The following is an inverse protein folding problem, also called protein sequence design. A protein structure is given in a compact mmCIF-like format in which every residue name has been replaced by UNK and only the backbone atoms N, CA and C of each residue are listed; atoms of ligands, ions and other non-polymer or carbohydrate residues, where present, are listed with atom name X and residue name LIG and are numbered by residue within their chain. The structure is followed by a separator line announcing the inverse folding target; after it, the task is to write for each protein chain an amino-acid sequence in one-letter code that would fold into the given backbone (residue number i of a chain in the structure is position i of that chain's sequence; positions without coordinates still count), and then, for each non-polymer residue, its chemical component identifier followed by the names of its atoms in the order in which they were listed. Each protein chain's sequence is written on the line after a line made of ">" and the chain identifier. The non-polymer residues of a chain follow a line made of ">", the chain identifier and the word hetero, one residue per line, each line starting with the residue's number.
data_IF_209377940802
#
_entry.id   IF_209377940802
#
_cell.length_a   1.000
_cell.length_b   1.000
_cell.length_c   1.000
_cell.angle_alpha   90.00
_cell.angle_beta   90.00
_cell.angle_gamma   90.00
#
_symmetry.space_group_name_H-M   'P 1'
#
loop_
_entity.id
_entity.type
_entity.pdbx_description
1 polymer ?
#
# COMPACT_ATOMS: atom_id res chain seq x y z
N UNK A 1 11.05 0.62 5.99
CA UNK A 1 9.73 1.21 6.82
C UNK A 1 9.21 0.91 5.38
N UNK A 2 7.84 0.07 5.81
CA UNK A 2 7.03 -0.43 4.79
C UNK A 2 5.98 0.74 4.02
N UNK A 3 5.80 1.14 2.75
CA UNK A 3 5.37 2.43 2.64
C UNK A 3 3.67 2.39 2.99
N UNK A 4 2.94 3.23 3.39
CA UNK A 4 1.69 3.86 3.46
C UNK A 4 0.57 4.29 2.25
N UNK A 5 0.23 3.76 1.76
CA UNK A 5 -0.47 4.56 0.90
C UNK A 5 -1.81 3.94 -0.47
N UNK A 6 -1.87 4.18 -1.14
CA UNK A 6 -2.78 3.53 -3.03
C UNK A 6 -1.98 2.99 -4.00
N UNK A 7 -1.56 1.87 -3.88
CA UNK A 7 -0.42 1.71 -5.08
C UNK A 7 -1.23 0.58 -5.69
N UNK A 8 -0.38 -0.04 -6.96
CA UNK A 8 -0.67 -0.98 -7.71
C UNK A 8 0.61 -1.92 -8.00
N UNK A 9 0.03 -3.82 -8.36
CA UNK A 9 0.88 -3.99 -8.58
C UNK A 9 1.51 -3.85 -10.07
N UNK A 10 3.13 -3.83 -10.09
CA UNK A 10 3.43 -2.97 -11.45
C UNK A 10 4.77 -4.26 -12.11
N UNK A 11 4.75 -4.93 -11.63
CA UNK A 11 5.69 -6.33 -11.33
C UNK A 11 5.30 -7.83 -11.23
N UNK A 12 5.54 -9.01 -12.08
CA UNK A 12 5.11 -10.41 -11.72
C UNK A 12 6.63 -10.72 -11.67
N UNK A 13 7.27 -11.43 -10.13
CA UNK A 13 8.35 -12.22 -10.49
C UNK A 13 7.99 -13.85 -10.42
N UNK A 14 7.82 -14.53 -11.22
CA UNK A 14 7.97 -15.98 -10.46
C UNK A 14 9.83 -16.77 -10.20
N UNK A 15 10.49 -16.29 -10.58
CA UNK A 15 11.64 -16.59 -10.02
C UNK A 15 12.31 -15.71 -9.25
N UNK A 16 11.62 -15.46 -7.91
CA UNK A 16 12.07 -14.74 -6.99
C UNK A 16 12.90 -15.25 -5.83
N UNK A 17 13.89 -14.94 -5.22
CA UNK A 17 14.40 -15.92 -4.10
C UNK A 17 13.50 -15.76 -2.99
N UNK A 18 12.34 -15.18 -2.63
CA UNK A 18 11.45 -15.87 -2.13
C UNK A 18 10.58 -16.09 -2.36
N UNK A 19 10.72 -17.04 -3.45
CA UNK A 19 9.57 -18.06 -3.70
C UNK A 19 8.81 -17.47 -5.40
N UNK A 20 7.76 -16.42 -4.70
CA UNK A 20 7.32 -15.74 -5.61
C UNK A 20 7.62 -14.55 -5.16
N UNK A 21 7.49 -13.17 -5.77
CA UNK A 21 7.16 -11.65 -5.76
C UNK A 21 6.35 -11.05 -6.31
N UNK A 22 5.51 -10.16 -5.83
CA UNK A 22 4.39 -9.10 -6.57
C UNK A 22 4.92 -7.68 -6.48
N UNK A 23 5.62 -6.88 -7.43
CA UNK A 23 6.19 -5.75 -7.40
C UNK A 23 5.12 -4.47 -6.92
N UNK A 24 5.17 -3.89 -5.66
CA UNK A 24 4.02 -2.61 -6.44
C UNK A 24 5.14 -1.23 -6.93
N UNK A 25 4.10 -0.17 -7.42
CA UNK A 25 4.40 1.25 -8.17
C UNK A 25 5.41 1.87 -7.04
N UNK A 26 5.48 1.52 -6.13
CA UNK A 26 6.58 2.21 -5.10
C UNK A 26 7.71 2.83 -5.19
N UNK A 27 8.38 4.16 -5.84
CA UNK A 27 7.26 5.43 -4.95
C UNK A 27 5.83 5.78 -5.86
N UNK A 28 4.90 6.19 -5.68
CA UNK A 28 4.37 6.60 -6.32
C UNK A 28 4.23 7.96 -6.22
N UNK A 29 2.84 8.79 -7.08
CA UNK A 29 3.00 10.63 -7.14
C UNK A 29 2.80 11.01 -6.33
N UNK A 30 2.21 10.13 -4.53
CA UNK A 30 2.33 11.28 -3.29
C UNK A 30 3.09 10.75 -2.72
N UNK A 31 3.90 9.53 -2.42
CA UNK A 31 5.33 9.19 -2.23
C UNK A 31 6.71 10.59 -2.56
N UNK A 32 6.17 11.07 -4.02
CA UNK A 32 7.34 11.71 -4.56
C UNK A 32 7.32 13.53 -3.69
N UNK A 33 6.19 13.39 -3.69
CA UNK A 33 5.44 14.88 -3.51
C UNK A 33 5.60 15.39 -1.80
N UNK A 34 4.89 14.23 -0.93
CA UNK A 34 5.58 14.11 0.32
C UNK A 34 6.62 14.64 0.83
N UNK A 35 7.41 13.28 0.13
CA UNK A 35 8.32 13.05 0.54
C UNK A 35 9.87 14.06 0.38
N UNK A 36 10.58 14.89 1.53
CA UNK A 36 11.83 15.57 1.62
C UNK A 36 12.98 14.22 1.03
N UNK A 37 12.85 13.23 1.33
CA UNK A 37 14.31 12.68 1.41
C UNK A 37 14.87 12.41 -0.03
N UNK A 38 16.10 12.59 -0.34
CA UNK A 38 16.88 12.68 -1.40
C UNK A 38 16.81 11.13 -2.40
N UNK A 39 16.50 9.73 -1.58
CA UNK A 39 16.21 8.91 -1.91
C UNK A 39 15.19 7.98 -1.15
N UNK A 40 14.27 7.77 -1.68
CA UNK A 40 13.07 7.09 -1.31
C UNK A 40 12.93 5.36 -1.16
N UNK A 41 14.20 5.11 -1.81
CA UNK A 41 14.39 3.62 -1.88
C UNK A 41 13.22 3.05 -3.18
N UNK A 42 12.82 1.99 -3.24
CA UNK A 42 12.26 1.63 -4.56
C UNK A 42 12.22 -0.05 -4.08
N UNK A 43 11.93 -0.84 -5.20
CA UNK A 43 11.65 -2.45 -5.01
C UNK A 43 10.79 -2.79 -3.75
N UNK A 44 9.61 -2.36 -2.94
CA UNK A 44 8.77 -2.84 -2.39
C UNK A 44 8.10 -4.43 -3.24
N UNK A 45 7.89 -4.96 -2.59
CA UNK A 45 7.61 -6.42 -3.31
C UNK A 45 6.77 -7.34 -2.23
N UNK A 46 5.65 -7.78 -2.49
CA UNK A 46 4.63 -8.60 -1.22
C UNK A 46 5.60 -9.74 -1.65
N UNK A 47 5.98 -10.48 -1.31
CA UNK A 47 6.49 -12.09 -1.40
C UNK A 47 6.37 -13.01 -0.43
N UNK A 48 6.72 -14.21 -0.79
CA UNK A 48 7.32 -15.42 -0.16
C UNK A 48 7.99 -15.30 0.70
N UNK A 49 8.09 -16.42 1.58
CA UNK A 49 9.09 -16.79 3.14
C UNK A 49 8.35 -15.31 4.29
N UNK A 50 9.47 -15.06 5.44
CA UNK A 50 8.73 -14.11 6.47
C UNK A 50 9.95 -13.03 6.95
N UNK A 51 11.19 -12.89 6.51
CA UNK A 51 11.95 -12.33 6.54
C UNK A 51 12.04 -11.32 5.74
N UNK A 52 12.21 -9.57 5.81
CA UNK A 52 11.68 -8.12 5.31
C UNK A 52 13.10 -7.41 5.69
N UNK A 53 13.20 -6.42 5.00
CA UNK A 53 14.07 -5.17 5.38
C UNK A 53 12.99 -4.03 4.73
N UNK A 54 11.90 -4.21 4.62
CA UNK A 54 10.83 -3.11 4.15
C UNK A 54 9.89 -4.02 3.20
N UNK A 55 9.88 -4.89 2.80
CA UNK A 55 8.78 -5.26 2.07
C UNK A 55 8.04 -6.35 2.84
N UNK A 56 6.70 -7.12 1.99
CA UNK A 56 5.70 -7.27 2.35
C UNK A 56 5.52 -8.80 2.32
N UNK A 57 6.03 -9.38 3.50
CA UNK A 57 6.16 -10.78 3.56
C UNK A 57 4.55 -12.03 3.79
N UNK A 58 4.84 -12.33 3.14
CA UNK A 58 2.81 -13.31 3.00
C UNK A 58 3.38 -15.05 3.42
N UNK A 59 4.38 -15.61 3.48
CA UNK A 59 4.64 -16.74 3.49
C UNK A 59 4.09 -17.54 2.30
N UNK A 60 5.09 -18.32 2.40
CA UNK A 60 5.46 -19.22 0.77
C UNK A 60 4.54 -19.75 0.79
N UNK A 61 2.92 -20.05 1.29
CA UNK A 61 1.56 -20.82 0.66
C UNK A 61 0.88 -19.61 0.53
N UNK A 62 0.82 -18.32 1.33
CA UNK A 62 0.03 -17.46 1.15
C UNK A 62 0.30 -16.74 -0.37
N UNK A 63 1.82 -16.10 -0.38
CA UNK A 63 2.42 -16.12 -1.84
C UNK A 63 1.72 -16.66 -3.32
N UNK A 64 1.83 -18.26 -2.75
CA UNK A 64 1.25 -18.69 -4.12
C UNK A 64 -0.59 -18.24 -4.37
N UNK A 65 -1.55 -18.26 -3.73
CA UNK A 65 -2.56 -18.27 -3.82
C UNK A 65 -2.52 -16.54 -4.13
N UNK A 66 -2.26 -15.57 -3.33
CA UNK A 66 -1.89 -14.24 -3.71
C UNK A 66 -1.76 -14.03 -5.48
N UNK A 67 -0.47 -14.56 -5.71
CA UNK A 67 0.28 -14.39 -6.95
C UNK A 67 -0.85 -15.23 -8.15
N UNK A 68 -1.15 -16.26 -7.87
CA UNK A 68 -2.15 -16.86 -8.56
C UNK A 68 -4.00 -15.97 -8.29
N UNK A 69 -4.27 -15.68 -7.99
CA UNK A 69 -5.07 -14.69 -8.50
C UNK A 69 -4.99 -13.46 -8.70
N UNK A 70 -3.70 -12.73 -8.78
CA UNK A 70 -3.07 -11.69 -9.44
C UNK A 70 -2.87 -12.29 -11.24
N UNK A 71 -2.55 -13.17 -11.25
CA UNK A 71 -2.00 -13.45 -12.64
C UNK A 71 -3.31 -13.67 -13.52
N UNK A 72 -4.87 -14.63 -12.28
CA UNK A 72 -5.64 -14.33 -13.03
C UNK A 72 -6.32 -13.57 -13.29
N UNK A 73 -6.48 -12.81 -12.71
CA UNK A 73 -6.98 -10.75 -12.83
C UNK A 73 -6.41 -10.56 -13.58
N UNK A 74 -5.16 -10.85 -14.03
CA UNK A 74 -4.31 -9.71 -15.31
C UNK A 74 -4.26 -10.45 -16.78
N UNK A 75 -4.76 -11.55 -16.51
CA UNK A 75 -5.30 -12.68 -17.18
C UNK A 75 -7.10 -12.24 -17.97
N UNK A 76 -7.48 -12.01 -17.09
CA UNK A 76 -9.27 -11.39 -17.55
C UNK A 76 -9.06 -10.03 -17.59
N UNK A 77 -8.06 -9.39 -18.00
CA UNK A 77 -8.37 -7.59 -18.14
C UNK A 77 -7.76 -7.12 -17.48
N UNK A 78 -7.77 -7.36 -16.32
CA UNK A 78 -7.37 -6.48 -14.41
C UNK A 78 -6.18 -6.03 -14.72
N UNK A 79 -5.80 -5.03 -15.55
CA UNK A 79 -4.79 -4.46 -15.46
C UNK A 79 -4.24 -3.99 -14.23
N UNK A 80 -4.99 -2.99 -13.87
CA UNK A 80 -4.93 -2.35 -12.60
C UNK A 80 -5.08 -3.36 -11.47
N UNK A 81 -4.00 -3.98 -10.97
CA UNK A 81 -4.71 -4.06 -9.98
C UNK A 81 -4.09 -3.87 -8.54
N UNK A 82 -5.16 -3.16 -7.32
CA UNK A 82 -5.11 -2.48 -6.05
C UNK A 82 -4.42 -3.14 -5.05
N UNK A 83 -3.21 -2.11 -4.67
CA UNK A 83 -2.80 -2.34 -3.18
C UNK A 83 -2.68 -1.38 -2.83
N UNK A 84 -3.70 -1.26 -1.47
CA UNK A 84 -4.05 -0.85 -0.20
C UNK A 84 -3.12 -0.49 0.65
N UNK A 85 -2.24 0.20 1.12
CA UNK A 85 -1.79 -0.37 2.64
C UNK A 85 -1.86 1.04 3.67
N UNK A 86 -2.45 0.48 4.99
CA UNK A 86 -2.54 1.38 6.09
C UNK A 86 -1.95 1.15 7.12
N UNK A 87 -1.61 2.20 8.08
CA UNK A 87 -0.64 2.07 9.07
C UNK A 87 -1.24 1.00 10.19
N UNK A 88 -2.38 0.91 10.12
CA UNK A 88 -3.24 -0.11 11.18
C UNK A 88 -4.78 0.17 10.51
N UNK A 89 -5.60 -0.82 11.01
CA UNK A 89 -7.08 -1.09 10.62
C UNK A 89 -7.81 0.31 11.03
N UNK A 90 -8.05 1.50 10.43
CA UNK A 90 -8.22 2.45 10.64
C UNK A 90 -10.08 2.60 11.43
N UNK A 91 -10.40 1.77 11.79
CA UNK A 91 -11.52 1.90 12.97
C UNK A 91 -11.41 3.16 13.96
N UNK A 92 -12.56 3.66 14.18
CA UNK A 92 -12.81 5.02 15.17
C UNK A 92 -11.86 4.49 16.26
N UNK A 93 -12.01 3.63 16.91
CA UNK A 93 -11.10 2.82 18.53
C UNK A 93 -9.75 3.59 18.14
N UNK A 94 -9.10 2.31 17.14
CA UNK A 94 -7.88 2.72 16.52
C UNK A 94 -7.14 3.60 16.33
N UNK A 95 -7.94 4.76 15.58
CA UNK A 95 -7.54 6.26 14.97
C UNK A 95 -7.51 7.01 16.36
N UNK A 96 -8.44 7.02 17.71
CA UNK A 96 -8.46 7.85 18.55
C UNK A 96 -6.96 7.16 19.54
N UNK A 97 -6.60 6.22 19.67
CA UNK A 97 -5.47 5.09 20.07
C UNK A 97 -4.59 6.01 19.68
N UNK A 98 -3.97 5.88 18.24
CA UNK A 98 -2.85 6.35 17.75
C UNK A 98 -2.83 7.79 16.95
N UNK A 99 -3.77 8.27 16.78
CA UNK A 99 -3.31 9.63 16.83
C UNK A 99 -3.03 10.54 18.38
N UNK A 100 -3.99 10.09 19.26
CA UNK A 100 -2.85 10.38 20.79
C UNK A 100 -1.81 9.77 20.99
N UNK A 101 -1.50 8.73 20.71
CA UNK A 101 -0.03 7.89 20.70
C UNK A 101 0.98 9.13 19.89
N UNK A 102 0.64 9.85 18.27
CA UNK A 102 1.61 10.39 18.13
C UNK A 102 0.81 12.12 17.71
N UNK A 103 0.31 12.70 18.66
CA UNK A 103 -0.16 13.99 18.67
C UNK A 103 0.87 14.91 18.57
N UNK A 104 2.00 15.17 18.98
CA UNK A 104 2.94 16.04 18.98
C UNK A 104 3.64 15.88 16.93
N UNK A 105 2.99 15.16 16.30
CA UNK A 105 3.25 15.05 14.60
C UNK A 105 2.16 15.43 13.85
N UNK A 106 1.87 16.48 13.66
CA UNK A 106 0.34 16.64 13.02
C UNK A 106 1.00 16.37 11.59
N UNK A 107 2.05 16.36 11.08
CA UNK A 107 2.29 16.36 9.36
C UNK A 107 1.74 14.50 9.30
N UNK A 108 2.45 13.54 10.13
CA UNK A 108 1.84 12.25 9.79
C UNK A 108 0.00 11.97 10.13
N UNK A 109 -0.50 13.13 11.37
CA UNK A 109 -1.63 12.92 11.41
C UNK A 109 -3.07 13.08 10.26
N UNK A 110 -2.51 14.50 9.66
CA UNK A 110 -2.89 14.85 8.93
C UNK A 110 -3.20 13.77 7.52
N UNK A 111 -1.54 13.10 7.00
CA UNK A 111 -1.50 12.49 6.45
C UNK A 111 -2.39 10.79 6.64
N UNK A 112 -2.09 10.60 8.09
CA UNK A 112 -3.24 9.57 8.04
C UNK A 112 -4.67 9.81 8.12
N UNK A 113 -5.29 10.84 8.56
CA UNK A 113 -6.60 11.18 7.99
C UNK A 113 -7.12 11.14 6.78
N UNK A 114 -6.20 11.70 5.87
CA UNK A 114 -6.35 11.64 4.23
C UNK A 114 -6.25 10.25 3.99
N UNK A 115 -5.34 8.86 4.74
CA UNK A 115 -5.73 7.87 4.36
C UNK A 115 -6.49 7.00 4.69
N UNK A 116 -7.09 7.90 5.50
CA UNK A 116 -8.74 6.90 6.50
C UNK A 116 -9.98 7.59 5.40
N UNK A 117 -9.71 8.73 4.75
CA UNK A 117 -11.08 8.73 3.98
C UNK A 117 -10.69 7.79 2.83
N UNK A 118 -10.21 7.40 2.27
CA UNK A 118 -10.03 5.93 1.22
C UNK A 118 -10.27 4.48 2.36
N UNK A 119 -10.07 4.65 3.04
CA UNK A 119 -10.09 3.33 4.19
C UNK A 119 -11.80 3.41 4.45
N UNK A 120 -12.45 4.41 4.87
CA UNK A 120 -13.77 4.33 5.21
C UNK A 120 -14.10 4.47 3.45
N UNK A 121 -14.22 5.05 2.52
CA UNK A 121 -14.59 4.85 1.07
C UNK A 121 -14.51 3.11 0.81
N UNK A 122 -13.50 2.77 0.93
CA UNK A 122 -13.18 1.05 0.41
C UNK A 122 -14.15 0.30 1.50
N UNK A 123 -14.20 0.54 2.95
CA UNK A 123 -14.67 -0.51 3.67
C UNK A 123 -16.68 -0.17 3.35
N UNK A 124 -17.03 0.84 3.26
CA UNK A 124 -18.75 1.34 2.60
C UNK A 124 -18.35 0.79 1.33
N UNK A 125 -17.60 0.87 0.20
CA UNK A 125 -18.12 0.43 -0.97
C UNK A 125 -17.75 -1.23 -1.39
N UNK A 126 -17.19 -1.03 -0.51
CA UNK A 126 -16.10 -2.64 -1.71
C UNK A 126 -15.52 -2.60 -2.78
N UNK A 127 -15.27 -1.62 -3.39
CA UNK A 127 -15.50 -1.35 -4.75
C UNK A 127 -13.31 -1.17 -4.98
N UNK A 128 -13.14 -0.99 -6.27
CA UNK A 128 -11.78 -0.17 -6.34
C UNK A 128 -11.96 0.90 -6.33
N UNK A 129 -11.07 1.81 -5.24
CA UNK A 129 -11.13 3.13 -5.40
C UNK A 129 -10.41 3.95 -6.70
N UNK A 130 -11.79 5.13 -6.87
CA UNK A 130 -10.78 6.11 -7.52
C UNK A 130 -10.45 7.34 -6.84
N UNK A 131 -9.21 7.80 -6.90
CA UNK A 131 -8.88 9.08 -6.49
C UNK A 131 -7.77 9.45 -7.43
N UNK A 132 -7.37 10.99 -7.29
CA UNK A 132 -6.43 11.72 -7.83
C UNK A 132 -5.54 12.14 -6.83
N UNK A 133 -3.88 12.32 -6.76
CA UNK A 133 -3.07 12.82 -6.17
C UNK A 133 -2.48 14.53 -6.48
N UNK A 134 -3.41 15.19 -5.23
CA UNK A 134 -3.01 16.55 -5.59
C UNK A 134 -1.45 17.17 -5.38
N UNK A 135 -1.37 18.39 -5.99
CA UNK A 135 -0.52 18.98 -5.54
C UNK A 135 0.52 18.79 -4.44
N UNK A 136 -0.11 18.80 -3.16
CA UNK A 136 0.40 18.85 -1.94
C UNK A 136 1.03 17.35 -1.68
N UNK A 137 0.25 16.25 -2.60
CA UNK A 137 0.65 15.34 -2.60
C UNK A 137 -0.56 14.28 -1.58
N UNK A 138 -1.49 15.08 -1.10
CA UNK A 138 -2.91 14.38 -0.83
C UNK A 138 -3.20 13.68 -1.73
N UNK A 139 -4.63 12.78 -1.36
CA UNK A 139 -5.38 11.90 -2.29
C UNK A 139 -7.10 12.76 -2.33
N UNK A 140 -7.50 13.16 -3.21
CA UNK A 140 -8.81 13.25 -3.30
C UNK A 140 -9.43 12.33 -3.77
N UNK A 141 -10.35 11.35 -3.26
CA UNK A 141 -11.33 10.63 -3.27
C UNK A 141 -12.57 10.77 -3.71
#
# INVERSE_FOLDING_TARGET
>A
QVPEGFYRIDRFNPSSNFYLSLGINYPNQSDRIISKASNLGGDIFIHGACVTIGCLPMTTNKIKEIYMYAVHAKNNGQNNIPVYIFPYRMTKENNQLYFSKYMNNQSLINFWMNLKQGFDTFEEERKTLFFEVQKDGSYLF
#
